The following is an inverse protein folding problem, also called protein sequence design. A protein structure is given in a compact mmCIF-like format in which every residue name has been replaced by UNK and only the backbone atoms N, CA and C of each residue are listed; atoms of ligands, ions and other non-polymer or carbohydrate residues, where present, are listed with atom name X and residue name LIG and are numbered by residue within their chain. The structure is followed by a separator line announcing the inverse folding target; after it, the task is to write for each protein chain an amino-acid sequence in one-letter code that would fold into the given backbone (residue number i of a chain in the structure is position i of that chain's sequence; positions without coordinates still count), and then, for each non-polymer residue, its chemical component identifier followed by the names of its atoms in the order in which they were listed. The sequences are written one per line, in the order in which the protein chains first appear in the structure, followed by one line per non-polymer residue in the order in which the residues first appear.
data_IF_177248220358
#
_entry.id   IF_177248220358
#
_cell.length_a   1.000
_cell.length_b   1.000
_cell.length_c   1.000
_cell.angle_alpha   90.00
_cell.angle_beta   90.00
_cell.angle_gamma   90.00
#
_symmetry.space_group_name_H-M   'P 1'
#
loop_
_entity.id
_entity.type
_entity.pdbx_description
1 polymer ?
#
# COMPACT_ATOMS: atom_id res chain seq x y z
N UNK A 1 -37.18 52.35 -23.86
CA UNK A 1 -35.80 51.79 -24.13
C UNK A 1 -35.15 51.25 -23.19
N UNK A 2 -35.25 50.14 -23.83
CA UNK A 2 -34.70 48.37 -22.29
C UNK A 2 -34.94 47.27 -23.30
N UNK A 3 -33.48 47.36 -24.07
CA UNK A 3 -33.29 45.91 -24.72
C UNK A 3 -33.74 44.82 -24.53
N UNK A 4 -34.98 43.98 -25.13
CA UNK A 4 -35.39 42.74 -24.42
C UNK A 4 -34.45 41.79 -25.56
N UNK A 5 -33.43 42.27 -25.66
CA UNK A 5 -32.77 41.06 -27.02
C UNK A 5 -31.50 40.47 -26.26
N UNK A 6 -31.34 40.73 -24.68
CA UNK A 6 -29.98 41.00 -24.16
C UNK A 6 -29.92 39.95 -22.85
N UNK A 7 -31.02 38.79 -22.94
CA UNK A 7 -31.89 38.07 -22.14
C UNK A 7 -31.34 36.61 -22.20
N UNK A 8 -31.69 36.46 -24.11
CA UNK A 8 -31.71 35.25 -24.56
C UNK A 8 -30.25 34.53 -24.80
N UNK A 9 -28.96 35.12 -25.01
CA UNK A 9 -28.09 34.31 -25.26
C UNK A 9 -27.56 33.80 -24.26
N UNK A 10 -27.66 34.84 -22.92
CA UNK A 10 -26.78 33.93 -21.66
C UNK A 10 -27.31 33.10 -21.19
N UNK A 11 -29.21 32.78 -21.21
CA UNK A 11 -29.51 31.38 -21.09
C UNK A 11 -28.88 29.95 -22.07
N UNK A 12 -28.43 30.26 -23.33
CA UNK A 12 -28.29 29.41 -24.12
C UNK A 12 -27.07 28.90 -24.03
N UNK A 13 -25.99 29.95 -23.64
CA UNK A 13 -24.71 29.82 -22.81
C UNK A 13 -24.63 28.78 -22.07
N UNK A 14 -25.61 28.87 -20.85
CA UNK A 14 -25.24 28.47 -20.03
C UNK A 14 -25.75 26.51 -20.01
N UNK A 15 -26.86 26.54 -20.75
CA UNK A 15 -27.52 25.10 -21.19
C UNK A 15 -26.32 24.18 -21.89
N UNK A 16 -25.27 24.90 -22.91
CA UNK A 16 -24.53 24.17 -23.61
C UNK A 16 -22.95 23.87 -22.72
N UNK A 17 -22.44 24.41 -21.65
CA UNK A 17 -21.82 24.59 -20.57
C UNK A 17 -22.05 23.14 -19.99
N UNK A 18 -23.10 22.76 -19.46
CA UNK A 18 -23.90 21.56 -18.74
C UNK A 18 -23.83 20.21 -19.76
N UNK A 19 -23.60 20.26 -20.75
CA UNK A 19 -23.56 19.16 -21.93
C UNK A 19 -22.13 18.67 -22.44
N UNK A 20 -21.12 19.75 -22.12
CA UNK A 20 -19.86 19.80 -22.08
C UNK A 20 -18.78 19.21 -20.45
N UNK A 21 -19.35 19.13 -19.30
CA UNK A 21 -19.18 18.88 -18.19
C UNK A 21 -19.46 17.37 -18.02
N UNK A 22 -19.80 16.61 -18.45
CA UNK A 22 -20.32 15.30 -18.73
C UNK A 22 -19.50 14.21 -18.55
N UNK A 23 -18.02 13.88 -18.90
CA UNK A 23 -16.91 13.06 -18.76
C UNK A 23 -17.03 12.68 -17.55
N UNK A 24 -17.57 12.08 -16.64
CA UNK A 24 -17.17 11.06 -15.51
C UNK A 24 -16.31 10.36 -15.97
N UNK A 25 -14.98 10.25 -15.82
CA UNK A 25 -13.97 9.25 -15.92
C UNK A 25 -14.11 7.98 -14.48
N UNK A 26 -14.96 7.01 -14.84
CA UNK A 26 -15.23 6.53 -13.56
C UNK A 26 -13.57 5.22 -13.90
N UNK A 27 -12.90 5.32 -12.77
CA UNK A 27 -11.70 4.49 -13.04
C UNK A 27 -12.39 2.76 -12.95
N UNK A 28 -11.52 1.69 -13.89
CA UNK A 28 -12.35 0.29 -13.82
C UNK A 28 -12.29 0.17 -12.26
N UNK A 29 -13.12 -0.85 -11.71
CA UNK A 29 -12.95 -1.39 -10.94
C UNK A 29 -11.82 -1.75 -10.40
N UNK A 30 -11.04 -1.86 -9.29
CA UNK A 30 -9.70 -2.16 -8.95
C UNK A 30 -10.29 -3.37 -8.32
N UNK A 31 -10.05 -4.64 -8.97
CA UNK A 31 -10.66 -6.09 -8.27
C UNK A 31 -9.31 -6.21 -7.04
N UNK A 32 -9.28 -6.06 -6.09
CA UNK A 32 -8.38 -6.64 -4.82
C UNK A 32 -8.41 -7.84 -4.88
N UNK A 33 -7.54 -8.36 -5.37
CA UNK A 33 -7.64 -10.63 -4.89
C UNK A 33 -7.01 -10.21 -3.98
N UNK A 34 -7.48 -10.60 -2.37
CA UNK A 34 -6.94 -11.08 -1.50
C UNK A 34 -6.70 -12.15 -1.08
N UNK A 35 -5.69 -12.71 -1.40
CA UNK A 35 -5.11 -14.24 -1.46
C UNK A 35 -4.87 -14.68 0.05
N UNK A 36 -5.83 -14.89 0.58
CA UNK A 36 -5.62 -15.25 2.07
C UNK A 36 -4.96 -16.88 1.85
N UNK A 37 -3.35 -16.65 2.82
CA UNK A 37 -2.52 -17.83 2.42
C UNK A 37 -2.76 -18.41 4.06
N UNK A 38 -2.65 -19.97 3.72
CA UNK A 38 -2.40 -20.95 5.07
C UNK A 38 -1.69 -20.14 6.11
N UNK A 39 -2.29 -20.29 7.49
CA UNK A 39 -1.64 -20.03 8.57
C UNK A 39 -0.41 -20.64 8.41
N UNK A 40 0.83 -19.66 9.54
CA UNK A 40 2.17 -20.05 9.80
C UNK A 40 1.90 -21.63 10.23
N UNK A 41 3.04 -22.02 10.37
CA UNK A 41 3.36 -23.52 11.21
C UNK A 41 4.03 -22.96 12.53
N UNK A 42 3.76 -23.43 13.47
CA UNK A 42 4.07 -23.14 15.41
C UNK A 42 5.41 -21.77 15.12
N UNK A 43 5.55 -21.23 15.69
CA UNK A 43 6.33 -19.85 15.85
C UNK A 43 8.05 -21.20 16.62
N UNK A 44 8.96 -21.02 15.31
CA UNK A 44 10.80 -21.49 16.12
C UNK A 44 11.05 -21.01 17.19
N UNK A 45 11.36 -21.04 18.44
CA UNK A 45 12.39 -20.64 19.53
C UNK A 45 13.22 -20.96 19.11
N UNK A 46 14.36 -20.02 18.62
CA UNK A 46 15.58 -20.19 18.23
C UNK A 46 16.09 -19.35 20.27
N UNK A 47 17.20 -19.60 20.91
CA UNK A 47 17.78 -19.13 21.92
C UNK A 47 18.53 -18.49 21.02
N UNK A 48 19.50 -16.79 21.11
CA UNK A 48 20.14 -16.38 20.67
C UNK A 48 21.74 -17.38 20.84
N UNK A 49 22.57 -17.30 19.45
CA UNK A 49 24.16 -17.37 20.69
C UNK A 49 24.53 -16.55 20.51
N UNK A 50 25.74 -16.69 21.66
CA UNK A 50 26.61 -15.81 21.50
C UNK A 50 26.87 -14.60 20.41
N UNK A 51 26.96 -13.27 21.20
CA UNK A 51 27.47 -11.91 20.05
C UNK A 51 28.73 -12.66 19.57
N UNK A 52 29.10 -12.24 18.08
CA UNK A 52 30.41 -12.75 18.08
C UNK A 52 31.26 -11.20 18.85
N UNK A 53 32.62 -11.04 18.50
CA UNK A 53 33.05 -10.58 19.57
C UNK A 53 33.28 -8.95 18.94
N UNK A 54 33.45 -9.22 17.59
CA UNK A 54 33.53 -7.76 16.70
C UNK A 54 32.22 -7.50 16.46
N UNK A 55 31.08 -7.91 16.82
CA UNK A 55 29.63 -7.17 16.57
C UNK A 55 29.31 -6.22 18.41
N UNK A 56 29.88 -6.58 19.21
CA UNK A 56 30.08 -5.72 20.73
C UNK A 56 30.08 -4.34 20.27
N UNK A 57 28.91 -3.14 20.72
CA UNK A 57 27.98 -2.81 21.47
C UNK A 57 26.62 -3.01 19.80
N UNK A 58 26.83 -2.79 18.55
CA UNK A 58 26.03 -2.06 17.67
C UNK A 58 24.99 -3.66 17.14
N UNK A 59 25.11 -4.50 17.34
CA UNK A 59 24.26 -5.48 17.28
C UNK A 59 23.37 -6.40 17.92
N UNK A 60 22.39 -6.90 16.98
CA UNK A 60 20.88 -7.29 18.12
C UNK A 60 20.63 -8.34 17.59
N UNK A 61 20.49 -9.36 18.13
CA UNK A 61 20.08 -10.71 17.42
C UNK A 61 18.36 -10.06 17.11
N UNK A 62 18.24 -10.93 16.01
CA UNK A 62 16.91 -11.21 15.22
C UNK A 62 16.29 -12.42 15.55
N UNK A 63 15.23 -12.74 15.72
CA UNK A 63 14.69 -14.30 16.02
C UNK A 63 14.38 -14.57 14.60
N UNK A 64 14.41 -15.34 14.24
CA UNK A 64 13.89 -16.13 12.99
C UNK A 64 12.40 -16.06 12.49
N UNK A 65 11.83 -15.54 11.04
CA UNK A 65 10.63 -16.10 11.05
C UNK A 65 10.15 -16.91 9.66
N UNK A 66 8.95 -17.23 9.90
CA UNK A 66 8.26 -17.74 8.88
C UNK A 66 7.87 -16.70 7.93
N UNK A 67 8.44 -16.95 6.43
CA UNK A 67 8.33 -16.20 5.01
C UNK A 67 7.54 -17.13 4.16
N UNK A 68 6.70 -16.41 3.44
CA UNK A 68 5.44 -16.87 2.20
C UNK A 68 6.75 -17.19 1.16
N UNK A 69 6.31 -17.89 0.85
CA UNK A 69 7.75 -18.02 -0.58
C UNK A 69 6.91 -19.20 -1.32
N UNK A 70 5.50 -19.03 -1.74
CA UNK A 70 4.54 -19.85 -2.21
C UNK A 70 4.50 -21.33 -1.29
N UNK A 71 5.14 -21.40 0.10
CA UNK A 71 4.89 -22.24 1.09
C UNK A 71 5.98 -21.63 2.10
N UNK A 72 5.60 -21.71 3.49
CA UNK A 72 6.25 -21.51 4.29
C UNK A 72 7.26 -21.86 4.83
N UNK A 73 8.67 -20.86 4.65
CA UNK A 73 10.15 -21.34 4.80
C UNK A 73 10.11 -20.51 5.64
N UNK A 74 10.88 -21.30 6.92
CA UNK A 74 11.59 -20.70 7.99
C UNK A 74 12.87 -20.25 7.39
N UNK A 75 13.12 -18.98 7.81
CA UNK A 75 14.51 -17.87 7.77
C UNK A 75 15.06 -17.76 9.03
N UNK A 76 16.22 -18.50 9.46
CA UNK A 76 16.84 -18.71 10.74
C UNK A 76 17.02 -17.14 11.09
N UNK A 77 17.50 -17.30 12.42
CA UNK A 77 17.58 -15.69 12.74
C UNK A 77 19.18 -15.90 12.65
N UNK A 78 19.38 -14.72 13.13
CA UNK A 78 20.75 -13.99 12.92
C UNK A 78 20.87 -12.35 13.94
N UNK A 79 22.36 -12.26 13.36
CA UNK A 79 22.72 -10.66 14.24
C UNK A 79 22.21 -9.72 13.30
N UNK A 80 21.84 -8.43 13.55
CA UNK A 80 22.03 -7.76 12.74
C UNK A 80 22.51 -6.50 13.42
N UNK A 81 22.96 -5.02 12.54
CA UNK A 81 23.21 -3.85 13.09
C UNK A 81 22.05 -3.49 13.62
N UNK A 82 21.61 -2.85 15.16
CA UNK A 82 20.95 -1.87 15.37
C UNK A 82 21.57 -0.51 14.64
N UNK A 83 20.58 -0.02 13.14
CA UNK A 83 20.48 1.03 12.72
C UNK A 83 20.59 2.65 13.63
N UNK A 84 21.22 3.08 13.67
CA UNK A 84 21.11 4.27 14.61
C UNK A 84 20.48 5.14 13.69
#
# INVERSE_FOLDING_TARGET
MTPRHLRLPAAASILAGMILSGCVYEPPPHRVIVAERPAPPPVIVEPPPPPPPALHPYWVWRPGRWVWEGRWVWHRGHYAERLG
#
